data_IF_533974959935
#
_entry.id   IF_533974959935
#
_cell.length_a   1.000
_cell.length_b   1.000
_cell.length_c   1.000
_cell.angle_alpha   90.00
_cell.angle_beta   90.00
_cell.angle_gamma   90.00
#
_symmetry.space_group_name_H-M   'P 1'
#
loop_
_entity.id
_entity.type
_entity.pdbx_description
1 polymer ?
#
# COMPACT_ATOMS: atom_id res chain seq x y z
N UNK A 1 -2.34 5.46 22.46
CA UNK A 1 -1.12 4.92 20.96
C UNK A 1 -1.21 5.60 20.01
N UNK A 2 0.03 6.08 19.67
CA UNK A 2 0.42 6.49 18.39
C UNK A 2 0.41 5.39 17.24
N UNK A 3 -0.88 6.24 16.19
CA UNK A 3 -1.33 5.08 15.02
C UNK A 3 -0.39 5.49 14.19
N UNK A 4 0.78 4.76 13.92
CA UNK A 4 1.70 4.72 12.76
C UNK A 4 1.00 4.42 11.49
N UNK A 5 1.39 5.50 10.45
CA UNK A 5 0.78 5.71 8.63
C UNK A 5 1.76 5.98 7.83
N UNK A 6 1.86 5.00 7.30
CA UNK A 6 2.40 4.93 5.60
C UNK A 6 1.77 5.83 4.49
N UNK A 7 2.23 6.27 3.54
CA UNK A 7 1.34 7.20 2.83
C UNK A 7 2.31 6.87 1.58
N UNK A 8 2.05 5.95 0.78
CA UNK A 8 2.73 5.46 -0.52
C UNK A 8 1.97 6.37 -1.67
N UNK A 9 2.33 7.23 -2.44
CA UNK A 9 2.31 8.04 -3.25
C UNK A 9 2.82 7.68 -4.75
N UNK A 10 2.04 7.72 -5.79
CA UNK A 10 2.25 6.90 -7.28
C UNK A 10 1.65 5.35 -6.89
N UNK A 11 0.88 5.15 -5.70
CA UNK A 11 0.71 3.80 -5.57
C UNK A 11 -0.17 2.90 -6.70
N UNK A 12 -0.64 3.90 -7.67
CA UNK A 12 -1.42 3.43 -8.71
C UNK A 12 -0.30 2.43 -9.80
N UNK A 13 1.07 2.53 -9.53
CA UNK A 13 1.85 1.42 -10.48
C UNK A 13 1.83 0.38 -9.88
N UNK A 14 1.18 -0.78 -10.65
CA UNK A 14 1.15 -1.70 -10.63
C UNK A 14 2.43 -2.22 -9.87
N UNK A 15 3.29 -2.21 -10.57
CA UNK A 15 5.11 -3.58 -10.28
C UNK A 15 5.51 -2.25 -8.79
N UNK A 16 5.49 -1.15 -8.80
CA UNK A 16 6.09 -0.49 -8.22
C UNK A 16 4.84 -0.29 -6.41
N UNK A 17 4.08 -0.43 -6.63
CA UNK A 17 3.09 -0.15 -5.36
C UNK A 17 2.33 -1.84 -4.83
N UNK A 18 2.63 -2.86 -5.87
CA UNK A 18 2.42 -4.06 -5.46
C UNK A 18 3.75 -4.57 -4.24
N UNK A 19 4.80 -4.77 -4.95
CA UNK A 19 5.85 -4.58 -4.65
C UNK A 19 6.30 -4.14 -3.32
N UNK A 20 5.95 -2.54 -3.43
CA UNK A 20 6.15 -2.02 -2.03
C UNK A 20 5.50 -2.09 -0.86
N UNK A 21 4.12 -2.52 -1.54
CA UNK A 21 3.19 -3.17 -0.29
C UNK A 21 3.22 -4.12 0.21
N UNK A 22 3.50 -5.36 -0.36
CA UNK A 22 4.28 -6.64 -0.21
C UNK A 22 5.43 -6.64 0.36
N UNK A 23 6.12 -6.05 0.61
CA UNK A 23 7.46 -5.71 1.15
C UNK A 23 7.16 -5.22 2.57
N UNK A 24 6.14 -4.35 2.77
CA UNK A 24 5.78 -3.44 3.61
C UNK A 24 4.90 -5.24 5.11
N UNK A 25 4.09 -5.56 4.22
CA UNK A 25 2.98 -6.55 5.10
C UNK A 25 3.65 -7.26 5.69
N UNK A 26 5.17 -8.13 4.84
CA UNK A 26 5.67 -9.14 5.47
C UNK A 26 6.87 -8.55 6.49
N UNK A 27 6.96 -7.24 6.40
CA UNK A 27 7.90 -6.59 7.30
C UNK A 27 7.25 -7.07 9.22
N UNK A 28 7.69 -7.45 10.16
CA UNK A 28 8.06 -7.44 11.17
C UNK A 28 7.85 -6.20 12.37
N UNK A 29 8.74 -5.65 11.84
CA UNK A 29 9.13 -4.22 12.20
C UNK A 29 7.84 -3.34 12.04
N UNK A 30 7.08 -3.04 10.40
CA UNK A 30 5.96 -2.55 10.50
C UNK A 30 4.79 -3.02 10.53
N UNK A 31 4.43 -4.08 11.46
CA UNK A 31 3.11 -4.50 12.22
C UNK A 31 2.49 -3.72 12.94
N UNK A 32 1.24 -3.65 12.60
CA UNK A 32 0.53 -2.80 13.21
C UNK A 32 -0.03 -1.44 12.39
N UNK A 33 1.20 -0.96 11.41
CA UNK A 33 1.23 0.67 10.26
C UNK A 33 -0.04 0.39 10.04
N UNK A 34 -0.02 1.40 9.79
CA UNK A 34 -1.86 1.56 8.67
C UNK A 34 -1.45 2.36 7.08
N UNK A 35 -1.50 1.61 6.24
CA UNK A 35 -1.12 1.79 5.12
C UNK A 35 -2.14 2.77 4.16
N UNK A 36 -1.26 3.87 3.51
CA UNK A 36 -2.34 4.52 2.57
C UNK A 36 -1.88 4.41 0.87
N UNK A 37 -2.96 4.18 -0.04
CA UNK A 37 -2.19 4.16 -0.83
C UNK A 37 -2.97 5.51 -1.70
N UNK A 38 -2.25 6.06 -2.55
CA UNK A 38 -2.47 7.49 -3.22
C UNK A 38 -1.86 7.80 -4.72
N UNK A 39 -2.64 8.02 -5.77
CA UNK A 39 -2.32 8.31 -6.62
C UNK A 39 -3.22 9.20 -7.64
N UNK A 40 -3.14 9.44 -9.07
CA UNK A 40 -4.40 10.70 -9.40
C UNK A 40 -5.14 9.64 -9.74
N UNK A 41 -4.44 8.43 -10.99
CA UNK A 41 -5.38 7.77 -11.81
C UNK A 41 -6.09 6.41 -10.91
N UNK A 42 -7.64 6.83 -10.42
CA UNK A 42 -8.58 6.22 -9.85
C UNK A 42 -8.33 5.02 -10.17
N UNK A 43 -8.22 4.57 -11.43
CA UNK A 43 -8.71 2.98 -11.61
C UNK A 43 -7.72 2.09 -11.21
N UNK A 44 -6.31 2.57 -11.57
CA UNK A 44 -4.46 1.78 -11.23
C UNK A 44 -4.77 1.73 -10.18
N UNK A 45 -5.36 2.88 -9.26
CA UNK A 45 -5.40 2.82 -7.60
C UNK A 45 -6.18 1.87 -7.11
N UNK A 46 -7.59 1.76 -7.54
CA UNK A 46 -8.37 0.89 -7.09
C UNK A 46 -8.16 -0.64 -7.83
N UNK A 47 -7.50 -0.61 -9.21
CA UNK A 47 -6.31 -2.49 -8.87
C UNK A 47 -5.68 -2.44 -7.41
N UNK A 48 -4.50 -1.24 -7.75
CA UNK A 48 -3.36 -2.14 -6.34
C UNK A 48 -4.04 -1.85 -5.14
N UNK A 49 -5.41 -1.80 -4.94
CA UNK A 49 -5.77 -1.98 -3.60
C UNK A 49 -6.73 -2.94 -3.34
N UNK A 50 -7.42 -3.49 -4.42
CA UNK A 50 -8.30 -4.84 -4.55
C UNK A 50 -7.21 -6.08 -4.69
N UNK A 51 -6.04 -5.54 -5.19
CA UNK A 51 -5.09 -6.71 -5.16
C UNK A 51 -4.51 -6.69 -3.62
N UNK A 52 -3.81 -5.39 -2.73
CA UNK A 52 -3.42 -5.59 -1.64
C UNK A 52 -4.02 -6.08 -0.42
N UNK A 53 -5.90 -5.80 -0.78
CA UNK A 53 -6.74 -6.00 0.03
C UNK A 53 -6.82 -7.67 0.26
N UNK A 54 -6.61 -8.48 -0.99
CA UNK A 54 -6.55 -9.93 -0.92
C UNK A 54 -5.13 -10.72 -0.56
N UNK A 55 -4.45 -10.09 -0.45
CA UNK A 55 -3.26 -10.86 0.51
C UNK A 55 -2.49 -11.01 1.32
#
# INVERSE_FOLDING_TARGET
>A
MVNKKIVLIGAGSLQFGLGCVGNILKSDILKGYTITLHDINPENLELTYNACKSA
#
